data_IF_241812643277
#
_entry.id   IF_241812643277
#
_cell.length_a   1.000
_cell.length_b   1.000
_cell.length_c   1.000
_cell.angle_alpha   90.00
_cell.angle_beta   90.00
_cell.angle_gamma   90.00
#
_symmetry.space_group_name_H-M   'P 1'
#
loop_
_entity.id
_entity.type
_entity.pdbx_description
1 polymer ?
#
# COMPACT_ATOMS: atom_id res chain seq x y z
N UNK A 1 9.84 27.89 12.71
CA UNK A 1 9.78 26.43 11.75
C UNK A 1 9.69 25.27 12.95
N UNK A 2 8.80 24.76 13.60
CA UNK A 2 8.73 23.83 14.71
C UNK A 2 9.77 22.67 14.61
N UNK A 3 10.47 22.00 14.85
CA UNK A 3 11.38 20.87 14.89
C UNK A 3 10.06 19.42 14.40
N UNK A 4 10.09 18.54 13.24
CA UNK A 4 9.02 17.89 12.50
C UNK A 4 9.65 16.67 13.41
N UNK A 5 9.08 15.84 13.81
CA UNK A 5 9.66 14.46 14.34
C UNK A 5 8.93 13.56 13.78
N UNK A 6 9.32 12.29 13.12
CA UNK A 6 8.38 11.38 12.60
C UNK A 6 8.40 11.04 13.96
N UNK A 7 7.37 9.28 13.82
CA UNK A 7 7.15 8.23 14.41
C UNK A 7 8.32 7.14 14.47
N UNK A 8 8.96 7.02 13.36
CA UNK A 8 9.52 5.93 12.95
C UNK A 8 10.76 6.61 11.99
N UNK A 9 12.08 5.76 11.97
CA UNK A 9 13.07 6.16 10.95
C UNK A 9 13.01 5.07 10.18
N UNK A 10 13.89 5.00 9.06
CA UNK A 10 13.91 4.62 7.58
C UNK A 10 14.68 3.42 8.54
N UNK A 11 15.31 2.27 7.61
CA UNK A 11 16.49 1.33 8.14
C UNK A 11 17.30 1.72 7.04
N UNK A 12 17.30 2.54 5.99
CA UNK A 12 18.55 3.15 5.12
C UNK A 12 17.66 4.40 5.08
N UNK A 13 18.58 5.50 5.45
CA UNK A 13 17.75 6.66 5.00
C UNK A 13 17.57 7.29 3.88
N UNK A 14 18.92 6.53 3.02
CA UNK A 14 19.55 7.20 1.62
C UNK A 14 18.77 6.50 0.34
N UNK A 15 18.29 5.25 0.74
CA UNK A 15 17.18 4.71 -0.40
C UNK A 15 15.35 4.61 0.23
N UNK A 16 15.41 5.87 1.09
CA UNK A 16 13.88 6.62 1.57
C UNK A 16 13.43 7.51 1.44
N UNK A 17 12.43 8.25 1.00
CA UNK A 17 11.84 8.74 0.74
C UNK A 17 10.30 9.56 2.46
N UNK A 18 10.57 10.51 2.70
CA UNK A 18 9.54 10.78 3.56
C UNK A 18 8.39 11.94 2.82
N UNK A 19 7.36 11.71 3.91
CA UNK A 19 6.43 13.17 3.23
C UNK A 19 5.55 13.06 4.31
N UNK A 20 4.92 14.58 5.13
CA UNK A 20 3.66 14.36 5.96
C UNK A 20 3.18 15.88 5.24
N UNK A 21 1.62 15.42 6.15
CA UNK A 21 0.28 16.32 6.12
C UNK A 21 -0.01 16.59 7.57
N UNK A 22 -0.02 17.15 7.55
CA UNK A 22 -0.38 17.87 9.26
C UNK A 22 -1.62 18.91 9.55
N UNK A 23 -2.20 18.83 10.73
CA UNK A 23 -3.53 19.25 10.45
C UNK A 23 -4.68 19.33 9.28
N UNK A 24 -4.95 18.33 8.77
CA UNK A 24 -5.56 17.78 7.83
C UNK A 24 -7.21 17.81 8.24
N UNK A 25 -7.96 18.38 7.31
CA UNK A 25 -9.25 18.58 7.91
C UNK A 25 -10.45 17.39 6.77
N UNK A 26 -9.61 15.88 7.44
CA UNK A 26 -10.31 14.58 7.20
C UNK A 26 -10.47 13.90 8.40
N UNK A 27 -11.80 13.11 8.08
CA UNK A 27 -12.22 12.27 9.69
C UNK A 27 -10.80 11.23 10.03
N UNK A 28 -10.23 11.23 11.53
CA UNK A 28 -9.21 10.57 11.29
C UNK A 28 -9.01 8.65 11.53
N UNK A 29 -10.60 8.19 11.82
CA UNK A 29 -10.96 7.31 11.63
C UNK A 29 -10.37 6.21 10.23
N UNK A 30 -11.52 7.25 9.49
CA UNK A 30 -11.59 6.83 7.87
C UNK A 30 -9.94 6.96 7.37
N UNK A 31 -9.40 7.58 7.59
CA UNK A 31 -8.13 7.98 6.99
C UNK A 31 -7.01 6.63 7.64
N UNK A 32 -7.25 6.56 8.77
CA UNK A 32 -6.65 5.44 9.61
C UNK A 32 -7.07 4.16 9.16
N UNK A 33 -8.32 3.57 8.61
CA UNK A 33 -8.27 2.43 7.33
C UNK A 33 -8.29 2.52 6.44
N UNK A 34 -8.02 3.98 5.92
CA UNK A 34 -7.45 3.78 4.56
C UNK A 34 -6.13 3.40 4.33
N UNK A 35 -5.46 4.43 5.39
CA UNK A 35 -3.60 4.35 5.25
C UNK A 35 -3.31 2.91 5.54
N UNK A 36 -3.81 2.03 6.59
CA UNK A 36 -3.68 0.92 7.22
C UNK A 36 -3.55 -0.08 6.19
N UNK A 37 -5.12 0.02 4.43
CA UNK A 37 -5.28 -0.76 3.80
C UNK A 37 -4.07 -0.65 2.27
N UNK A 38 -3.71 0.32 2.88
CA UNK A 38 -2.12 0.59 1.54
C UNK A 38 -1.00 0.35 2.24
N UNK A 39 -0.99 -0.31 3.06
CA UNK A 39 0.42 -0.02 4.10
C UNK A 39 1.00 -1.30 3.32
N UNK A 40 2.36 -1.18 3.46
CA UNK A 40 3.20 -2.76 2.59
C UNK A 40 2.77 -2.70 0.98
N UNK A 41 1.99 -2.00 0.18
CA UNK A 41 1.63 -1.97 -1.06
C UNK A 41 2.69 -1.15 -1.93
N UNK A 42 3.07 -1.60 -2.73
CA UNK A 42 4.10 -0.97 -4.04
C UNK A 42 3.23 0.39 -4.32
N UNK A 43 3.79 1.42 -4.36
CA UNK A 43 3.44 2.95 -5.11
C UNK A 43 2.50 3.22 -5.84
N UNK A 44 2.83 2.23 -6.74
CA UNK A 44 2.24 1.93 -8.07
C UNK A 44 0.56 1.39 -7.67
N UNK A 45 0.53 0.55 -6.93
CA UNK A 45 -0.63 0.15 -6.74
C UNK A 45 -1.43 0.21 -5.75
N UNK A 46 -0.66 0.97 -4.60
CA UNK A 46 -1.25 1.90 -3.81
C UNK A 46 -2.39 2.82 -4.38
N UNK A 47 -1.55 3.81 -5.11
CA UNK A 47 -2.05 4.74 -6.14
C UNK A 47 -3.42 4.69 -6.87
N UNK A 48 -2.65 3.07 -7.31
CA UNK A 48 -4.17 2.40 -8.24
C UNK A 48 -5.20 2.22 -7.42
N UNK A 49 -5.18 1.72 -5.90
CA UNK A 49 -6.44 1.27 -5.04
C UNK A 49 -6.76 2.67 -4.77
N UNK A 50 -6.02 3.74 -4.09
CA UNK A 50 -6.74 4.59 -4.12
C UNK A 50 -7.72 5.55 -5.00
N UNK A 51 -7.13 5.16 -6.19
CA UNK A 51 -8.36 5.94 -7.74
C UNK A 51 -9.75 4.96 -7.95
N UNK A 52 -9.54 3.48 -7.32
CA UNK A 52 -10.30 2.86 -7.85
C UNK A 52 -11.25 3.14 -5.98
N UNK A 53 -11.08 3.20 -4.85
CA UNK A 53 -12.14 3.41 -4.12
C UNK A 53 -12.78 5.16 -4.42
N UNK A 54 -11.98 5.53 -4.37
CA UNK A 54 -13.00 6.92 -5.31
C UNK A 54 -14.12 6.27 -6.56
N UNK A 55 -13.74 5.60 -7.43
CA UNK A 55 -14.62 5.41 -8.12
C UNK A 55 -15.47 4.25 -7.59
N UNK A 56 -15.22 4.04 -6.04
CA UNK A 56 -16.22 2.48 -5.81
C UNK A 56 -16.34 0.97 -6.10
N UNK A 57 -14.86 1.06 -6.99
CA UNK A 57 -14.64 -0.50 -7.68
C UNK A 57 -13.40 -1.17 -6.81
N UNK A 58 -13.30 -0.51 -5.96
CA UNK A 58 -12.21 -1.52 -4.36
C UNK A 58 -13.00 -1.01 -3.67
N UNK A 59 -12.37 -1.51 -2.45
CA UNK A 59 -13.38 -1.46 -0.88
C UNK A 59 -12.52 -1.28 -0.11
N UNK A 60 -12.46 -0.22 0.86
CA UNK A 60 -11.50 -0.03 1.98
C UNK A 60 -12.10 -0.73 3.44
N UNK A 61 -11.44 -2.41 3.80
CA UNK A 61 -12.06 -2.79 5.11
C UNK A 61 -11.57 -2.33 6.67
N UNK A 62 -12.59 -2.20 7.08
CA UNK A 62 -12.90 -1.29 8.11
C UNK A 62 -12.65 -1.98 9.60
N UNK A 63 -11.45 -2.37 10.09
CA UNK A 63 -11.56 -3.51 11.20
C UNK A 63 -11.21 -2.63 12.54
N UNK A 64 -10.68 -1.47 13.08
CA UNK A 64 -10.78 -1.33 14.29
C UNK A 64 -12.20 -0.55 14.44
N UNK A 65 -12.56 0.34 13.63
CA UNK A 65 -13.15 1.41 13.83
C UNK A 65 -14.33 0.75 12.94
N UNK A 66 -15.66 -0.40 12.98
CA UNK A 66 -16.36 -1.07 12.46
C UNK A 66 -17.71 -0.71 13.13
N UNK A 67 -18.03 -0.16 14.30
CA UNK A 67 -19.54 0.48 14.81
C UNK A 67 -19.96 1.29 13.43
N UNK A 68 -21.42 0.35 13.43
CA UNK A 68 -22.34 0.61 12.57
C UNK A 68 -21.82 0.43 11.11
N UNK A 69 -20.72 0.16 10.38
CA UNK A 69 -20.36 0.19 9.34
C UNK A 69 -21.04 -0.92 8.19
N UNK A 70 -21.81 -0.82 7.64
CA UNK A 70 -22.38 -2.37 6.38
C UNK A 70 -21.23 -2.99 5.68
N UNK A 71 -22.08 -4.16 5.99
CA UNK A 71 -21.25 -5.07 5.13
C UNK A 71 -21.69 -5.06 3.30
N UNK A 72 -20.38 -5.75 2.72
CA UNK A 72 -20.37 -5.56 1.57
C UNK A 72 -19.65 -6.41 0.96
N UNK A 73 -20.45 -6.76 -0.29
CA UNK A 73 -19.30 -8.55 -1.08
C UNK A 73 -18.07 -7.94 -1.46
N UNK A 74 -17.48 -6.15 -1.68
CA UNK A 74 -15.93 -6.41 -2.34
C UNK A 74 -15.16 -6.60 -0.62
N UNK A 75 -15.86 -6.51 0.28
CA UNK A 75 -15.04 -6.25 1.40
C UNK A 75 -14.27 -7.91 1.50
N UNK A 76 -14.68 -9.25 0.76
CA UNK A 76 -14.20 -10.77 1.02
C UNK A 76 -12.96 -10.70 -0.05
N UNK A 77 -12.38 -9.79 -0.48
CA UNK A 77 -11.18 -9.77 -1.25
C UNK A 77 -10.13 -9.59 -0.22
N UNK A 78 -10.43 -8.79 0.75
CA UNK A 78 -9.57 -8.46 2.51
C UNK A 78 -10.08 -9.36 3.57
N UNK A 79 -10.67 -11.18 3.15
CA UNK A 79 -11.39 -11.50 4.60
C UNK A 79 -11.66 -11.30 5.37
N UNK A 80 -12.40 -10.22 5.22
CA UNK A 80 -13.86 -8.88 6.51
C UNK A 80 -14.45 -9.11 5.58
N UNK A 81 -15.81 -8.84 6.45
CA UNK A 81 -17.32 -8.49 6.26
C UNK A 81 -18.01 -6.99 5.99
N UNK A 82 -16.76 -6.11 6.31
CA UNK A 82 -17.11 -4.79 6.65
C UNK A 82 -16.42 -3.35 6.40
N UNK A 83 -16.85 -2.66 5.45
CA UNK A 83 -15.63 -1.72 4.86
C UNK A 83 -17.10 -0.65 4.10
N UNK A 84 -16.11 0.44 3.50
CA UNK A 84 -16.72 1.89 2.92
C UNK A 84 -15.95 1.72 1.76
N UNK A 85 -15.93 3.22 1.27
CA UNK A 85 -15.46 4.18 0.13
C UNK A 85 -15.16 5.75 0.79
N UNK A 86 -14.07 5.66 1.76
CA UNK A 86 -13.98 7.28 1.96
C UNK A 86 -13.17 8.05 0.96
N UNK A 87 -13.97 8.78 0.43
CA UNK A 87 -13.64 9.31 -1.09
C UNK A 87 -12.49 10.42 -0.30
N UNK A 88 -12.98 11.20 0.53
CA UNK A 88 -12.37 12.05 1.00
C UNK A 88 -10.64 11.77 1.77
N UNK A 89 -11.27 10.83 2.25
CA UNK A 89 -9.24 10.11 2.51
C UNK A 89 -8.56 9.61 1.53
N UNK A 90 -9.35 9.34 0.62
CA UNK A 90 -8.44 8.36 -0.35
C UNK A 90 -7.85 9.57 -1.36
N UNK A 91 -8.47 10.76 -1.14
CA UNK A 91 -8.02 11.71 -1.68
C UNK A 91 -7.04 12.76 -1.64
N UNK A 92 -7.01 12.50 0.24
CA UNK A 92 -5.83 13.34 0.94
C UNK A 92 -4.62 12.36 0.63
N UNK A 93 -4.72 10.88 0.70
CA UNK A 93 -3.35 10.18 0.66
C UNK A 93 -3.35 10.12 -0.63
N UNK A 94 -3.63 10.11 -1.79
CA UNK A 94 -3.28 10.73 -3.06
C UNK A 94 -2.08 11.48 -3.10
N UNK A 95 -3.04 12.93 -2.51
CA UNK A 95 -2.37 14.20 -2.86
C UNK A 95 -0.65 14.25 -1.80
N UNK A 96 -0.92 12.86 -0.93
CA UNK A 96 0.27 12.82 -0.33
C UNK A 96 1.37 11.92 -0.60
N UNK A 97 1.17 10.78 -1.37
CA UNK A 97 2.02 9.92 -2.13
C UNK A 97 2.45 10.91 -3.54
N UNK A 98 1.81 11.58 -3.94
CA UNK A 98 2.25 12.04 -5.04
C UNK A 98 3.36 13.49 -5.05
N UNK A 99 2.92 13.89 -3.49
CA UNK A 99 4.47 14.52 -2.97
C UNK A 99 5.33 13.47 -2.53
N UNK A 100 5.12 12.08 -1.83
CA UNK A 100 6.45 11.58 -1.70
C UNK A 100 7.10 10.81 -2.80
N UNK A 101 6.36 10.43 -3.93
CA UNK A 101 6.58 10.49 -5.37
C UNK A 101 7.79 11.62 -5.74
N UNK A 102 7.40 12.94 -5.79
CA UNK A 102 8.11 14.17 -6.06
C UNK A 102 9.43 14.12 -5.12
N UNK A 103 9.22 14.04 -3.99
CA UNK A 103 10.51 13.82 -2.48
C UNK A 103 11.33 13.00 -3.39
N UNK A 104 10.94 11.62 -3.95
CA UNK A 104 12.14 10.46 -4.40
C UNK A 104 12.70 10.71 -5.64
N UNK A 105 11.69 11.53 -6.31
CA UNK A 105 12.47 11.75 -7.60
C UNK A 105 13.62 12.85 -7.21
N UNK A 106 13.20 13.58 -6.59
CA UNK A 106 14.34 14.71 -6.32
C UNK A 106 15.62 13.98 -5.39
N UNK A 107 15.38 12.68 -4.93
CA UNK A 107 16.76 12.26 -4.26
C UNK A 107 16.93 11.28 -4.97
N UNK A 108 16.58 11.13 -6.87
CA UNK A 108 17.15 10.16 -7.23
C UNK A 108 16.87 8.80 -6.76
N UNK A 109 15.78 8.18 -6.62
CA UNK A 109 15.42 6.72 -6.04
C UNK A 109 14.47 6.25 -7.65
N UNK A 110 14.59 5.18 -7.54
CA UNK A 110 13.95 4.66 -8.83
C UNK A 110 12.57 4.61 -8.20
N UNK A 111 11.15 5.39 -8.82
CA UNK A 111 9.44 5.34 -8.36
C UNK A 111 9.26 4.07 -8.47
N UNK A 112 9.62 3.28 -9.67
CA UNK A 112 8.93 2.22 -9.64
C UNK A 112 9.24 1.00 -9.07
N UNK A 113 10.37 0.97 -8.11
CA UNK A 113 10.52 0.21 -6.81
C UNK A 113 10.28 0.92 -5.59
N UNK A 114 9.18 1.40 -5.21
CA UNK A 114 9.14 2.39 -4.35
C UNK A 114 8.05 1.97 -3.44
N UNK A 115 7.87 1.16 -2.26
CA UNK A 115 6.89 0.47 -1.37
C UNK A 115 6.59 1.68 -0.20
N UNK A 116 5.87 1.15 0.62
CA UNK A 116 4.80 2.13 1.56
C UNK A 116 5.22 1.76 2.79
N UNK A 117 6.95 1.51 3.76
CA UNK A 117 7.03 0.66 4.41
C UNK A 117 6.50 1.18 5.42
N UNK A 118 6.02 2.40 6.05
CA UNK A 118 5.71 3.13 7.05
C UNK A 118 4.71 4.12 6.75
N UNK A 119 3.59 4.09 7.37
CA UNK A 119 2.32 4.99 7.33
C UNK A 119 1.24 5.09 8.61
N UNK A 120 1.46 5.70 9.20
CA UNK A 120 0.55 6.27 10.08
C UNK A 120 -0.05 7.74 9.87
N UNK A 121 -0.97 6.96 10.90
CA UNK A 121 -2.04 8.38 11.18
C UNK A 121 -2.44 8.56 12.42
N UNK A 122 -2.22 9.94 13.23
CA UNK A 122 -2.23 10.86 14.41
C UNK A 122 -3.37 11.51 14.31
N UNK A 123 -3.98 11.56 15.63
CA UNK A 123 -5.11 12.63 15.72
C UNK A 123 -4.79 14.03 16.23
N UNK A 124 -4.51 14.97 15.28
CA UNK A 124 -4.62 16.57 15.28
C UNK A 124 -5.69 16.75 16.67
N UNK A 125 -5.37 17.99 16.63
CA UNK A 125 -6.28 19.37 17.94
C UNK A 125 -7.36 19.26 17.10
N UNK A 126 -8.59 19.14 18.26
CA UNK A 126 -9.88 19.02 17.70
C UNK A 126 -10.60 20.05 17.55
N UNK A 127 -11.00 20.87 16.63
CA UNK A 127 -11.85 22.13 15.89
C UNK A 127 -12.93 22.26 16.95
N UNK A 128 -13.51 23.29 17.69
CA UNK A 128 -14.56 23.00 18.26
C UNK A 128 -15.50 24.04 17.47
N UNK A 129 -17.24 23.06 17.54
CA UNK A 129 -17.94 24.05 16.86
C UNK A 129 -19.36 23.94 18.25
N UNK A 130 -20.19 24.81 17.91
CA UNK A 130 -21.73 24.37 18.30
C UNK A 130 -22.58 23.94 18.17
N UNK A 131 -23.34 22.85 18.86
CA UNK A 131 -25.16 22.59 18.88
C UNK A 131 -25.66 22.80 19.41
N UNK A 132 -26.61 23.81 18.96
CA UNK A 132 -27.87 24.06 20.00
C UNK A 132 -29.04 22.88 19.92
N UNK A 133 -29.41 22.56 21.84
CA UNK A 133 -30.44 21.70 21.62
C UNK A 133 -31.83 22.41 22.35
N UNK A 134 -32.61 21.31 22.33
CA UNK A 134 -33.77 21.62 23.31
C UNK A 134 -33.28 22.18 24.43
N UNK A 135 -34.69 22.72 25.00
CA UNK A 135 -34.62 23.24 26.67
C UNK A 135 -33.16 24.01 26.53
N UNK A 136 -32.52 25.43 25.33
CA UNK A 136 -31.68 25.83 26.03
C UNK A 136 -30.09 25.16 26.32
N UNK A 137 -30.16 23.94 25.51
CA UNK A 137 -28.60 23.17 26.07
C UNK A 137 -27.69 23.11 24.94
N UNK A 138 -26.22 23.22 25.19
CA UNK A 138 -25.57 23.68 24.12
C UNK A 138 -24.57 22.37 24.10
N UNK A 139 -24.43 21.45 22.97
CA UNK A 139 -23.46 20.20 22.87
C UNK A 139 -22.08 20.74 22.06
N UNK A 140 -21.35 20.53 22.54
CA UNK A 140 -20.44 20.35 21.10
C UNK A 140 -20.01 19.67 19.73
N UNK A 141 -19.59 20.09 18.61
CA UNK A 141 -19.98 19.32 18.00
C UNK A 141 -18.03 19.47 16.96
N UNK A 142 -17.39 18.33 17.60
CA UNK A 142 -15.96 18.88 17.01
C UNK A 142 -15.71 18.12 16.09
N UNK A 143 -14.62 18.56 15.26
CA UNK A 143 -14.04 18.18 13.94
C UNK A 143 -12.61 17.20 14.30
N UNK A 144 -12.74 15.81 13.23
CA UNK A 144 -11.55 15.32 14.23
C UNK A 144 -10.18 15.39 13.13
N UNK A 145 -9.73 16.36 13.05
CA UNK A 145 -8.67 16.04 11.75
C UNK A 145 -7.22 15.34 12.44
N UNK A 146 -6.51 15.43 11.21
CA UNK A 146 -5.29 14.32 11.32
C UNK A 146 -4.15 14.66 11.14
N UNK A 147 -3.36 13.94 11.65
CA UNK A 147 -1.71 14.55 10.47
C UNK A 147 -1.78 12.54 10.41
N UNK A 148 -0.73 12.94 9.10
CA UNK A 148 -0.52 11.66 8.60
C UNK A 148 1.26 12.10 7.65
N UNK A 149 1.52 11.11 7.96
CA UNK A 149 3.37 10.80 8.18
C UNK A 149 3.59 9.31 7.11
N UNK A 150 4.18 9.44 5.86
CA UNK A 150 4.52 8.04 5.12
C UNK A 150 6.12 8.68 5.05
N UNK A 151 6.40 6.78 5.29
CA UNK A 151 7.97 6.80 4.32
C UNK A 151 8.19 5.76 3.32
N UNK A 152 8.53 6.05 2.36
CA UNK A 152 8.57 5.24 0.73
C UNK A 152 9.93 4.83 1.27
N UNK A 153 10.26 3.23 1.14
CA UNK A 153 11.52 2.62 1.04
C UNK A 153 11.50 1.92 -0.33
N UNK A 154 13.12 2.46 -0.88
CA UNK A 154 13.12 1.49 -2.63
C UNK A 154 13.43 0.18 -2.18
N UNK A 155 12.89 -1.03 -2.76
CA UNK A 155 13.19 -2.26 -2.64
C UNK A 155 13.99 -2.51 -3.27
N UNK A 156 15.37 -3.44 -2.92
CA UNK A 156 16.00 -4.05 -3.67
C UNK A 156 15.00 -5.26 -4.70
N UNK A 157 15.71 -5.55 -5.57
CA UNK A 157 15.33 -6.67 -6.12
C UNK A 157 15.99 -7.91 -5.72
N UNK A 158 15.12 -8.49 -5.26
CA UNK A 158 15.32 -9.94 -4.68
C UNK A 158 15.01 -10.72 -6.16
N UNK A 159 16.83 -10.90 -6.67
CA UNK A 159 17.12 -11.69 -7.80
C UNK A 159 16.88 -12.99 -6.99
N UNK A 160 15.79 -14.33 -7.46
CA UNK A 160 15.88 -15.33 -7.00
C UNK A 160 17.08 -15.88 -7.34
N UNK A 161 17.79 -16.77 -6.48
CA UNK A 161 19.24 -17.87 -7.22
C UNK A 161 18.88 -18.59 -8.23
N UNK A 162 19.20 -18.68 -9.14
CA UNK A 162 18.29 -19.18 -9.83
C UNK A 162 18.81 -20.80 -9.56
N UNK A 163 17.11 -22.06 -9.34
CA UNK A 163 17.22 -22.74 -9.07
C UNK A 163 18.14 -24.22 -10.15
N UNK A 164 18.58 -25.58 -9.29
CA UNK A 164 19.67 -25.79 -9.96
C UNK A 164 19.36 -26.42 -11.17
N UNK A 165 17.36 -26.93 -11.38
CA UNK A 165 16.86 -27.13 -12.21
C UNK A 165 17.12 -26.40 -13.58
N UNK A 166 17.27 -25.44 -13.56
CA UNK A 166 17.02 -24.22 -14.88
C UNK A 166 18.50 -24.32 -15.38
N UNK A 167 19.94 -24.41 -14.71
CA UNK A 167 21.21 -24.36 -15.05
C UNK A 167 21.34 -25.64 -15.59
N UNK A 168 20.81 -26.97 -14.62
CA UNK A 168 20.96 -28.43 -15.56
C UNK A 168 19.52 -28.42 -16.80
N UNK A 169 19.10 -27.41 -17.51
CA UNK A 169 18.85 -27.76 -18.75
C UNK A 169 19.02 -28.87 -19.38
N UNK A 170 18.12 -29.89 -19.60
CA UNK A 170 18.44 -31.32 -19.87
C UNK A 170 19.21 -31.59 -21.23
N UNK A 171 20.45 -31.75 -21.49
CA UNK A 171 20.82 -32.56 -22.13
C UNK A 171 20.33 -34.07 -21.95
N UNK A 172 18.81 -34.36 -23.06
CA UNK A 172 18.35 -35.72 -22.80
C UNK A 172 20.30 -36.60 -23.28
N UNK A 173 20.92 -37.26 -21.97
CA UNK A 173 21.57 -38.15 -22.59
C UNK A 173 21.01 -39.49 -23.27
N UNK A 174 20.50 -39.55 -24.03
CA UNK A 174 19.86 -41.03 -24.82
C UNK A 174 20.67 -41.87 -23.98
N UNK A 175 20.30 -43.35 -23.68
CA UNK A 175 20.36 -44.28 -23.37
C UNK A 175 21.25 -44.77 -24.35
N UNK A 176 22.70 -45.37 -24.03
CA UNK A 176 23.76 -46.15 -25.02
C UNK A 176 22.93 -47.45 -25.93
N UNK A 177 21.78 -47.82 -24.47
CA UNK A 177 21.13 -48.68 -25.26
C UNK A 177 20.10 -48.71 -26.55
N UNK A 178 19.51 -47.82 -26.76
CA UNK A 178 18.91 -46.87 -27.26
C UNK A 178 19.18 -46.44 -29.04
N UNK A 179 20.87 -46.17 -28.13
CA UNK A 179 21.60 -45.35 -29.49
C UNK A 179 22.18 -47.05 -30.06
N UNK A 180 22.96 -48.05 -29.47
CA UNK A 180 23.00 -48.83 -30.55
C UNK A 180 21.73 -50.01 -31.12
N UNK A 181 20.70 -49.43 -30.49
CA UNK A 181 19.49 -50.56 -30.93
C UNK A 181 19.20 -49.50 -32.13
N UNK A 182 19.20 -48.13 -32.67
CA UNK A 182 19.45 -47.29 -33.69
C UNK A 182 20.08 -47.72 -34.89
N UNK A 183 21.47 -47.66 -34.48
CA UNK A 183 22.31 -48.05 -35.10
C UNK A 183 22.44 -49.84 -35.53
N UNK A 184 22.03 -50.46 -34.87
CA UNK A 184 21.67 -52.08 -35.16
C UNK A 184 20.73 -51.86 -36.30
N UNK A 185 19.30 -51.25 -36.18
CA UNK A 185 18.52 -50.84 -37.40
C UNK A 185 18.74 -50.24 -38.24
N UNK A 186 19.67 -49.51 -38.62
CA UNK A 186 20.23 -49.10 -40.18
C UNK A 186 19.67 -47.77 -40.32
N UNK A 187 18.76 -47.66 -39.35
CA UNK A 187 18.32 -45.84 -39.72
C UNK A 187 18.90 -45.06 -39.25
N UNK A 188 20.07 -44.83 -40.02
CA UNK A 188 20.84 -43.54 -40.71
C UNK A 188 19.80 -42.44 -41.09
N UNK A 189 19.25 -41.59 -40.29
CA UNK A 189 19.24 -39.87 -40.60
C UNK A 189 19.42 -39.55 -41.44
N UNK A 190 19.32 -39.49 -43.16
CA UNK A 190 19.42 -37.88 -43.85
C UNK A 190 19.07 -36.80 -43.00
#
# INVERSE_FOLDING_TARGET
MGRIHYCAEPNNPSKSCKARGSDLRVHFKNTRETAQAIKHMTLNRAVRFLKNVIEKKEIVPFRRFNGGVGRKAQVKNWRHTQGRWPVKSANFLLQLLRNAESNAEYRGLDTDHLTIDHIVVQQASKMRRRTYRAHGRINPYMSSPCHIEVILTERDDVVTKPTEEETFSKKKKESKKKQKRQLARGDYAM
#
